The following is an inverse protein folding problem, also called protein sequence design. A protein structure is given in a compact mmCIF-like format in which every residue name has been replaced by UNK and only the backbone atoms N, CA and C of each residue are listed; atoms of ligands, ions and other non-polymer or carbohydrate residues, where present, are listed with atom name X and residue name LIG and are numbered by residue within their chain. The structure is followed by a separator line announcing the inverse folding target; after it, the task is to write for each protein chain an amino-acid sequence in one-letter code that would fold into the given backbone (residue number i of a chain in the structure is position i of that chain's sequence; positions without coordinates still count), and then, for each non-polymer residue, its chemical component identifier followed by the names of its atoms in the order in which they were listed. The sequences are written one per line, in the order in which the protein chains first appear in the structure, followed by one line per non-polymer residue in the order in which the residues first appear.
data_IF_137861545468
#
_entry.id   IF_137861545468
#
_cell.length_a   1.000
_cell.length_b   1.000
_cell.length_c   1.000
_cell.angle_alpha   90.00
_cell.angle_beta   90.00
_cell.angle_gamma   90.00
#
_symmetry.space_group_name_H-M   'P 1'
#
loop_
_entity.id
_entity.type
_entity.pdbx_description
1 polymer ?
#
# COMPACT_ATOMS: atom_id res chain seq x y z
N UNK A 1 8.41 -18.17 14.62
CA UNK A 1 8.25 -17.39 13.43
C UNK A 1 7.37 -16.22 13.20
N UNK A 2 7.65 -15.15 12.66
CA UNK A 2 6.88 -13.93 12.74
C UNK A 2 5.93 -14.27 10.99
N UNK A 3 4.91 -14.04 10.80
CA UNK A 3 4.36 -13.99 9.91
C UNK A 3 4.09 -12.44 9.68
N UNK A 4 4.17 -12.34 8.24
CA UNK A 4 3.79 -10.69 7.48
C UNK A 4 2.68 -10.83 7.65
N UNK A 5 1.90 -9.56 8.12
CA UNK A 5 0.68 -8.76 8.01
C UNK A 5 0.53 -8.25 6.93
N UNK A 6 -0.11 -8.39 5.74
CA UNK A 6 -0.30 -7.44 4.85
C UNK A 6 -1.73 -6.84 4.86
N UNK A 7 -2.27 -5.82 4.52
CA UNK A 7 -3.60 -5.69 3.76
C UNK A 7 -3.68 -4.73 2.35
N UNK A 8 -5.41 -5.40 1.71
CA UNK A 8 -4.69 -4.91 0.54
C UNK A 8 -5.82 -3.81 0.59
N UNK A 9 -5.12 -2.99 -0.47
CA UNK A 9 -5.49 -1.45 -0.36
C UNK A 9 -6.62 -0.89 -1.08
N UNK A 10 -7.03 -1.84 -2.16
CA UNK A 10 -8.15 -2.07 -2.71
C UNK A 10 -9.27 -2.23 -2.34
N UNK A 11 -9.21 -2.62 -0.89
CA UNK A 11 -11.01 -3.43 0.11
C UNK A 11 -11.12 -1.74 0.45
N UNK A 12 -10.64 -0.69 0.53
CA UNK A 12 -10.96 0.38 1.12
C UNK A 12 -11.06 1.45 0.18
N UNK A 13 -11.47 0.76 -1.13
CA UNK A 13 -11.72 2.21 -1.97
C UNK A 13 -10.85 2.92 -2.70
N UNK A 14 -9.38 1.69 -2.67
CA UNK A 14 -8.18 2.96 -3.44
C UNK A 14 -7.78 3.26 -2.49
N UNK A 15 -6.75 4.04 -2.75
CA UNK A 15 -5.00 4.37 -2.51
C UNK A 15 -5.22 6.14 -1.96
N UNK A 16 -5.92 6.13 -0.86
CA UNK A 16 -6.08 6.97 0.04
C UNK A 16 -5.04 7.02 1.54
N UNK A 17 -4.73 8.60 1.70
CA UNK A 17 -3.46 8.72 2.86
C UNK A 17 -4.36 8.12 4.12
N UNK A 18 -5.25 8.24 4.16
CA UNK A 18 -6.49 8.16 5.37
C UNK A 18 -6.56 6.69 5.35
N UNK A 19 -6.43 5.82 4.44
CA UNK A 19 -6.68 4.04 4.67
C UNK A 19 -4.90 4.18 4.97
N UNK A 20 -3.99 4.68 4.77
CA UNK A 20 -2.91 4.51 4.81
C UNK A 20 -2.10 4.58 6.14
N UNK A 21 -2.82 6.08 6.48
CA UNK A 21 -2.63 6.47 7.93
C UNK A 21 -3.16 5.53 9.02
N UNK A 22 -4.79 4.76 8.65
CA UNK A 22 -5.36 4.18 9.84
C UNK A 22 -4.46 2.50 9.67
N UNK A 23 -3.88 1.95 8.92
CA UNK A 23 -3.49 1.08 8.46
C UNK A 23 -2.35 0.71 9.60
N UNK A 24 -1.31 2.08 8.84
CA UNK A 24 -0.12 2.32 9.80
C UNK A 24 -0.21 2.26 10.98
N UNK A 25 -1.63 2.89 12.12
CA UNK A 25 -1.81 3.12 13.13
C UNK A 25 -2.17 1.43 13.97
N UNK A 26 -2.95 0.86 13.37
CA UNK A 26 -3.43 -0.61 13.30
C UNK A 26 -2.03 -1.88 13.63
N UNK A 27 -0.93 -1.21 12.74
CA UNK A 27 0.31 -2.08 12.80
C UNK A 27 0.78 -3.05 11.99
N UNK A 28 -0.35 -2.27 10.77
CA UNK A 28 -0.14 -2.82 9.09
C UNK A 28 1.08 -1.96 8.40
N UNK A 29 2.14 -2.55 8.61
CA UNK A 29 3.45 -2.02 7.63
C UNK A 29 3.04 -2.52 6.24
N UNK A 30 2.85 -3.70 5.63
CA UNK A 30 2.42 -4.41 4.45
C UNK A 30 1.34 -4.16 3.79
N UNK A 31 1.46 -3.58 2.96
CA UNK A 31 0.53 -3.49 1.42
C UNK A 31 0.24 -4.28 0.11
N UNK A 32 -1.21 -4.91 0.01
CA UNK A 32 -1.36 -5.50 -1.43
C UNK A 32 -1.81 -4.28 -2.29
N UNK A 33 -1.27 -3.95 -3.37
CA UNK A 33 -1.18 -2.55 -4.21
C UNK A 33 -1.84 -3.14 -5.88
N UNK A 34 -2.33 -2.47 -6.18
CA UNK A 34 -2.06 -2.44 -7.61
C UNK A 34 -1.42 -1.87 -8.42
N UNK A 35 -0.74 -2.66 -9.32
CA UNK A 35 0.71 -2.11 -9.76
C UNK A 35 0.52 -0.75 -10.74
N UNK A 36 1.63 0.38 -9.73
CA UNK A 36 1.50 1.54 -10.67
C UNK A 36 1.78 1.40 -12.09
N UNK A 37 1.35 2.44 -12.66
CA UNK A 37 2.03 2.99 -13.80
C UNK A 37 3.53 3.31 -13.86
N UNK A 38 4.35 2.96 -14.41
CA UNK A 38 5.69 3.16 -14.42
C UNK A 38 6.23 4.25 -14.23
N UNK A 39 5.98 5.50 -14.83
CA UNK A 39 5.81 6.47 -14.07
C UNK A 39 5.13 7.41 -12.32
N UNK A 40 4.21 6.40 -12.36
CA UNK A 40 4.02 6.33 -10.82
C UNK A 40 4.67 5.99 -9.98
N UNK A 41 5.52 4.91 -9.84
CA UNK A 41 6.26 3.84 -9.34
C UNK A 41 6.86 5.11 -7.59
N UNK A 42 7.35 5.63 -8.42
CA UNK A 42 8.18 7.06 -7.33
C UNK A 42 7.46 7.39 -6.36
N UNK A 43 6.32 8.15 -6.78
CA UNK A 43 5.72 8.54 -6.10
C UNK A 43 5.11 8.10 -5.64
N UNK A 44 4.56 6.62 -6.01
CA UNK A 44 3.87 5.94 -4.55
C UNK A 44 4.45 5.61 -3.35
N UNK A 45 6.07 4.95 -4.27
CA UNK A 45 7.02 5.03 -3.29
C UNK A 45 7.23 5.71 -1.85
N UNK A 46 7.61 7.33 -2.65
CA UNK A 46 7.50 8.31 -1.73
C UNK A 46 6.32 8.69 -0.84
N UNK A 47 5.09 8.61 -1.31
CA UNK A 47 3.90 8.55 -0.50
C UNK A 47 3.27 7.67 0.60
N UNK A 48 4.09 6.16 0.24
CA UNK A 48 3.90 5.13 1.30
C UNK A 48 4.72 5.06 2.25
N UNK A 49 5.99 5.81 2.12
CA UNK A 49 7.07 5.73 2.76
C UNK A 49 7.11 6.95 3.80
N UNK A 50 5.89 7.88 3.67
CA UNK A 50 5.16 8.81 4.82
C UNK A 50 4.85 8.23 5.96
N UNK A 51 3.91 6.88 5.64
CA UNK A 51 3.22 6.35 6.61
C UNK A 51 4.53 5.42 6.75
N UNK A 52 5.32 5.10 7.01
CA UNK A 52 6.18 3.61 7.20
C UNK A 52 6.25 2.64 6.41
N UNK A 53 5.37 2.69 5.60
CA UNK A 53 4.31 1.41 4.92
C UNK A 53 5.12 1.23 3.52
N UNK A 54 5.41 -0.38 3.22
CA UNK A 54 5.90 -1.24 2.05
C UNK A 54 5.12 -2.25 1.54
N UNK A 55 5.15 -2.25 -0.47
CA UNK A 55 4.25 -3.50 -0.75
C UNK A 55 4.73 -4.93 -0.53
N UNK A 56 3.39 -5.42 -0.05
CA UNK A 56 4.43 -6.99 -0.16
C UNK A 56 3.97 -7.77 -1.31
N UNK A 57 2.85 -7.03 -1.96
CA UNK A 57 2.42 -7.56 -3.22
C UNK A 57 1.79 -6.63 -4.14
N UNK A 58 2.37 -6.77 -5.60
CA UNK A 58 1.78 -6.12 -6.70
C UNK A 58 0.38 -7.17 -7.34
N UNK A 59 -0.60 -6.59 -7.52
CA UNK A 59 -2.09 -6.86 -8.14
C UNK A 59 -1.87 -6.61 -9.88
N UNK A 60 -2.64 -7.11 -10.93
CA UNK A 60 -2.80 -6.96 -12.01
C UNK A 60 -4.44 -6.42 -11.87
N UNK A 61 -4.76 -5.92 -11.26
CA UNK A 61 -6.05 -4.81 -11.05
C UNK A 61 -5.83 -3.48 -11.30
N UNK A 62 -6.64 -2.82 -11.87
CA UNK A 62 -6.79 -1.48 -12.20
C UNK A 62 -5.64 -0.64 -11.87
N UNK A 63 -4.87 0.27 -12.56
CA UNK A 63 -3.68 1.08 -12.03
C UNK A 63 -4.22 2.08 -10.76
N UNK A 64 -3.42 2.36 -9.79
CA UNK A 64 -3.71 3.12 -9.15
C UNK A 64 -3.15 4.62 -9.36
#
# INVERSE_FOLDING_TARGET
MSNLLSANLCSYGGVSDEAMAHLAALGVHHLEIGAPAPDGVEALRERMARFGLSAATLTTGSPI
#
